data_IF_166421612661
#
_entry.id   IF_166421612661
#
_cell.length_a   1.000
_cell.length_b   1.000
_cell.length_c   1.000
_cell.angle_alpha   90.00
_cell.angle_beta   90.00
_cell.angle_gamma   90.00
#
_symmetry.space_group_name_H-M   'P 1'
#
loop_
_entity.id
_entity.type
_entity.pdbx_description
1 polymer ?
#
# COMPACT_ATOMS: atom_id res chain seq x y z
N UNK A 1 -7.34 -30.75 -11.28
CA UNK A 1 -7.68 -29.92 -10.24
C UNK A 1 -7.75 -28.14 -10.92
N UNK A 2 -9.23 -28.10 -11.29
CA UNK A 2 -9.44 -26.60 -11.04
C UNK A 2 -8.68 -25.38 -10.04
N UNK A 3 -8.18 -24.64 -9.84
CA UNK A 3 -7.24 -23.69 -9.19
C UNK A 3 -8.74 -23.43 -7.42
N UNK A 4 -9.85 -23.47 -7.85
CA UNK A 4 -10.78 -23.49 -7.07
C UNK A 4 -10.90 -24.82 -5.84
N UNK A 5 -10.63 -25.66 -6.08
CA UNK A 5 -10.04 -27.17 -6.05
C UNK A 5 -9.42 -27.21 -4.20
N UNK A 6 -8.00 -26.46 -5.31
CA UNK A 6 -6.86 -26.16 -4.71
C UNK A 6 -6.97 -25.17 -3.46
N UNK A 7 -7.86 -24.26 -3.44
CA UNK A 7 -7.95 -23.21 -2.07
C UNK A 7 -9.11 -23.85 -1.64
N UNK A 8 -9.87 -24.10 -2.00
CA UNK A 8 -10.81 -24.98 -0.63
C UNK A 8 -10.07 -25.98 0.09
N UNK A 9 -9.22 -26.97 -0.69
CA UNK A 9 -8.20 -27.79 -0.23
C UNK A 9 -7.48 -27.27 1.18
N UNK A 10 -6.44 -25.84 1.10
CA UNK A 10 -6.23 -25.79 1.77
C UNK A 10 -6.37 -24.77 2.98
N UNK A 11 -7.97 -24.36 2.70
CA UNK A 11 -8.88 -23.67 3.84
C UNK A 11 -9.42 -24.82 4.88
N UNK A 12 -9.44 -26.04 4.01
CA UNK A 12 -9.98 -27.40 5.28
C UNK A 12 -8.73 -27.94 5.89
N UNK A 13 -7.61 -27.77 5.77
CA UNK A 13 -6.27 -28.10 6.29
C UNK A 13 -5.72 -26.77 7.38
N UNK A 14 -6.06 -25.86 7.63
CA UNK A 14 -5.91 -25.03 8.67
C UNK A 14 -6.86 -24.92 9.55
N UNK A 15 -8.14 -25.36 9.15
CA UNK A 15 -9.41 -25.85 10.55
C UNK A 15 -8.93 -26.96 11.22
N UNK A 16 -7.97 -27.81 10.63
CA UNK A 16 -7.86 -29.07 11.39
C UNK A 16 -6.62 -29.29 12.05
N UNK A 17 -6.10 -27.55 12.23
CA UNK A 17 -4.87 -27.50 13.26
C UNK A 17 -5.32 -26.61 14.70
N UNK A 18 -6.03 -26.96 14.94
CA UNK A 18 -6.47 -26.75 16.64
C UNK A 18 -5.62 -28.21 17.07
N UNK A 19 -5.16 -27.51 18.86
CA UNK A 19 -4.71 -28.33 19.61
C UNK A 19 -3.71 -29.19 19.16
N UNK A 20 -2.63 -28.66 19.81
CA UNK A 20 -1.65 -29.50 20.93
C UNK A 20 -0.65 -28.66 22.14
N UNK A 21 -0.91 -28.41 23.12
CA UNK A 21 0.27 -27.81 23.57
C UNK A 21 0.88 -28.56 24.58
N UNK A 22 1.68 -28.06 25.64
CA UNK A 22 1.95 -27.39 27.14
C UNK A 22 3.19 -26.63 26.63
N UNK A 23 2.99 -25.21 27.50
CA UNK A 23 3.20 -25.38 28.98
C UNK A 23 3.64 -24.05 29.16
N UNK A 24 2.38 -23.40 30.60
CA UNK A 24 2.11 -22.16 31.51
C UNK A 24 0.84 -21.41 31.66
N UNK A 25 0.27 -21.81 32.75
CA UNK A 25 -1.02 -21.04 32.98
C UNK A 25 -0.72 -20.00 34.18
N UNK A 26 -1.73 -19.63 34.47
CA UNK A 26 -2.85 -19.12 34.32
C UNK A 26 -3.69 -17.78 34.33
N UNK A 27 -4.66 -17.61 33.34
CA UNK A 27 -5.85 -16.84 33.64
C UNK A 27 -6.27 -16.08 35.05
N UNK A 28 -6.66 -15.31 33.86
CA UNK A 28 -8.01 -14.13 34.83
C UNK A 28 -8.97 -13.46 34.05
N UNK A 29 -10.06 -13.86 34.30
CA UNK A 29 -11.36 -13.00 34.07
C UNK A 29 -12.28 -13.13 35.60
N UNK A 30 -13.11 -11.94 35.31
CA UNK A 30 -13.39 -10.57 35.53
C UNK A 30 -13.65 -9.78 36.88
N UNK A 31 -13.42 -9.35 37.37
CA UNK A 31 -14.29 -8.66 38.78
C UNK A 31 -13.28 -7.56 38.79
N UNK A 32 -13.95 -5.96 38.54
CA UNK A 32 -14.42 -4.63 39.11
C UNK A 32 -13.73 -4.45 40.35
N UNK A 33 -13.87 -3.11 40.80
CA UNK A 33 -13.15 -1.98 40.83
C UNK A 33 -11.98 -1.51 41.65
N UNK A 34 -10.57 -0.78 41.39
CA UNK A 34 -9.80 0.09 42.01
C UNK A 34 -9.95 0.96 42.10
N UNK A 35 -11.37 1.34 41.82
CA UNK A 35 -11.72 2.72 41.60
C UNK A 35 -12.22 3.47 43.11
N UNK A 36 -12.22 2.90 44.08
CA UNK A 36 -13.14 3.48 45.75
C UNK A 36 -11.71 3.46 46.05
N UNK A 37 -10.65 3.32 46.32
CA UNK A 37 -9.48 3.82 46.87
C UNK A 37 -8.79 5.14 46.86
N UNK A 38 -9.44 5.78 45.75
CA UNK A 38 -8.69 7.00 45.39
C UNK A 38 -9.51 8.07 45.43
N UNK A 39 -11.22 7.63 46.40
CA UNK A 39 -12.33 8.95 46.69
C UNK A 39 -12.01 9.63 47.97
N UNK A 40 -11.00 8.97 49.12
CA UNK A 40 -11.00 9.06 50.39
C UNK A 40 -9.97 10.67 50.25
N UNK A 41 -9.55 11.59 49.36
CA UNK A 41 -8.69 12.61 50.01
C UNK A 41 -8.92 13.68 48.79
N UNK A 42 -9.79 14.38 49.19
CA UNK A 42 -10.60 16.05 49.15
C UNK A 42 -11.18 16.71 49.89
N UNK A 43 -10.67 17.73 50.63
CA UNK A 43 -11.27 18.59 51.39
C UNK A 43 -12.57 18.99 50.75
N UNK A 44 -13.33 18.87 51.59
CA UNK A 44 -14.46 19.49 51.53
C UNK A 44 -14.92 20.90 51.59
N UNK A 45 -14.81 21.90 50.78
CA UNK A 45 -14.94 23.36 50.76
C UNK A 45 -16.12 24.07 49.99
N UNK A 46 -16.96 24.05 50.14
CA UNK A 46 -18.55 24.83 49.32
C UNK A 46 -17.47 26.39 48.92
N UNK A 47 -17.78 26.83 48.03
CA UNK A 47 -18.77 27.65 47.49
C UNK A 47 -19.27 28.10 45.87
N UNK A 48 -20.19 28.28 45.61
CA UNK A 48 -20.80 28.45 44.43
C UNK A 48 -20.54 29.95 43.81
N UNK A 49 -19.57 30.00 42.09
CA UNK A 49 -19.40 31.24 41.78
C UNK A 49 -19.97 30.50 40.05
N UNK A 50 -20.64 30.91 39.42
CA UNK A 50 -21.00 30.82 38.06
C UNK A 50 -19.67 31.31 37.20
N UNK A 51 -19.00 30.32 36.59
CA UNK A 51 -18.27 30.09 35.23
C UNK A 51 -18.68 29.83 34.17
N UNK A 52 -18.96 30.28 32.76
CA UNK A 52 -19.56 30.22 31.56
C UNK A 52 -18.62 28.80 31.33
N UNK A 53 -19.35 27.57 31.28
CA UNK A 53 -18.62 26.35 30.41
C UNK A 53 -18.82 26.54 29.24
N UNK A 54 -17.24 27.50 28.90
CA UNK A 54 -16.85 27.82 27.58
C UNK A 54 -15.90 25.55 27.63
N UNK A 55 -16.52 24.98 26.65
CA UNK A 55 -16.07 23.60 26.64
C UNK A 55 -14.87 23.93 26.31
N UNK A 56 -13.35 22.82 27.49
CA UNK A 56 -12.22 22.83 27.14
C UNK A 56 -12.09 22.26 26.36
N UNK A 57 -12.82 21.02 25.35
CA UNK A 57 -12.32 20.38 24.27
C UNK A 57 -12.65 20.90 23.08
N UNK A 58 -13.04 22.25 22.67
CA UNK A 58 -12.87 22.93 21.64
C UNK A 58 -11.87 23.01 20.78
N UNK A 59 -10.79 21.23 21.03
CA UNK A 59 -10.02 21.51 19.97
C UNK A 59 -10.04 22.49 18.40
N UNK A 60 -9.55 23.54 18.35
CA UNK A 60 -9.44 24.20 16.76
C UNK A 60 -8.81 22.75 15.94
N UNK A 61 -10.06 22.33 15.10
CA UNK A 61 -9.73 21.27 14.06
C UNK A 61 -9.35 22.54 12.90
N UNK A 62 -7.72 22.39 13.27
CA UNK A 62 -7.08 23.26 12.11
C UNK A 62 -7.65 22.39 10.48
N UNK A 63 -8.47 22.97 9.64
CA UNK A 63 -8.68 22.11 8.57
C UNK A 63 -7.98 22.02 8.04
N UNK A 64 -7.24 21.09 7.78
CA UNK A 64 -6.10 20.54 6.91
C UNK A 64 -6.52 21.07 5.06
N UNK A 65 -5.74 21.88 4.85
CA UNK A 65 -5.94 22.45 3.76
C UNK A 65 -6.51 21.79 2.28
N UNK A 66 -7.82 21.66 2.32
CA UNK A 66 -8.13 20.47 1.25
C UNK A 66 -7.78 20.92 -0.33
N UNK A 67 -7.17 22.08 -0.37
CA UNK A 67 -7.13 22.69 -1.78
C UNK A 67 -6.03 22.09 -2.05
N UNK A 68 -4.81 22.12 -1.02
CA UNK A 68 -3.40 21.28 -1.49
C UNK A 68 -3.86 19.83 -1.84
N UNK A 69 -4.46 19.28 -0.97
CA UNK A 69 -4.90 17.66 -1.36
C UNK A 69 -5.71 17.44 -2.39
N UNK A 70 -6.10 18.59 -2.93
CA UNK A 70 -6.86 17.89 -4.67
C UNK A 70 -5.84 17.93 -5.91
N UNK A 71 -5.19 19.39 -5.49
CA UNK A 71 -4.05 19.89 -6.39
C UNK A 71 -2.58 18.36 -6.32
N UNK A 72 -2.28 17.99 -5.43
CA UNK A 72 -1.46 17.09 -5.06
C UNK A 72 -2.03 15.64 -6.02
N UNK A 73 -3.37 15.18 -5.70
CA UNK A 73 -4.04 14.11 -6.51
C UNK A 73 -4.20 14.27 -7.81
N UNK A 74 -4.57 15.78 -8.43
CA UNK A 74 -4.56 16.07 -9.70
C UNK A 74 -3.10 15.61 -10.26
N UNK A 75 -1.90 16.33 -9.44
CA UNK A 75 -0.63 15.95 -10.28
C UNK A 75 0.16 14.63 -9.98
N UNK A 76 -0.26 13.91 -8.72
CA UNK A 76 -0.20 12.34 -8.67
C UNK A 76 -0.68 11.52 -9.84
N UNK A 77 -2.38 12.10 -10.08
CA UNK A 77 -2.48 11.32 -11.42
C UNK A 77 -2.26 11.57 -12.87
N UNK A 78 -1.94 12.75 -12.99
CA UNK A 78 -0.70 12.83 -14.23
C UNK A 78 0.30 12.12 -14.14
N UNK A 79 0.83 12.33 -13.21
CA UNK A 79 2.25 11.40 -13.26
C UNK A 79 2.24 10.35 -13.21
N UNK A 80 0.76 9.24 -12.79
CA UNK A 80 0.86 7.79 -13.56
C UNK A 80 0.39 8.13 -14.27
N UNK A 81 -0.31 8.65 -15.17
CA UNK A 81 -0.67 8.58 -16.48
C UNK A 81 0.31 8.89 -17.32
N UNK A 82 1.37 9.61 -17.39
CA UNK A 82 2.47 10.18 -17.57
C UNK A 82 3.65 8.07 -17.82
N UNK A 83 3.26 7.80 -16.56
CA UNK A 83 4.34 6.66 -16.41
C UNK A 83 3.47 5.24 -17.21
N UNK A 84 1.80 5.06 -16.99
CA UNK A 84 1.37 4.49 -17.75
C UNK A 84 1.58 4.66 -19.60
N UNK A 85 1.68 6.37 -19.80
CA UNK A 85 1.79 6.31 -21.29
C UNK A 85 3.43 5.52 -22.14
N UNK A 86 4.30 5.40 -21.01
CA UNK A 86 5.65 5.43 -20.90
C UNK A 86 5.55 3.60 -20.96
N UNK A 87 5.04 3.69 -19.95
CA UNK A 87 4.66 1.28 -20.41
C UNK A 87 4.47 1.28 -21.38
N UNK A 88 3.46 1.39 -21.52
CA UNK A 88 2.85 1.42 -23.17
C UNK A 88 3.55 1.30 -24.47
N UNK A 89 3.96 2.17 -24.13
CA UNK A 89 4.71 2.80 -25.46
C UNK A 89 6.30 1.78 -26.03
N UNK A 90 6.27 1.40 -24.09
CA UNK A 90 8.18 0.70 -24.44
C UNK A 90 7.49 -0.84 -24.37
N UNK A 91 6.26 -1.26 -24.37
CA UNK A 91 5.16 -2.42 -24.42
C UNK A 91 5.36 -2.56 -26.18
N UNK A 92 4.48 -1.71 -26.50
CA UNK A 92 4.36 -1.59 -28.11
C UNK A 92 5.73 -2.18 -28.59
N UNK A 93 6.98 -1.44 -28.61
CA UNK A 93 7.90 -1.41 -29.43
C UNK A 93 8.69 -2.79 -29.38
N UNK A 94 8.93 -2.91 -27.91
CA UNK A 94 9.06 -4.83 -27.12
C UNK A 94 8.41 -5.92 -28.33
N UNK A 95 6.91 -5.09 -28.57
CA UNK A 95 6.00 -6.50 -29.07
C UNK A 95 6.47 -5.99 -30.83
N UNK A 96 6.98 -5.33 -31.17
CA UNK A 96 6.97 -5.41 -32.79
C UNK A 96 8.09 -5.82 -33.03
N UNK A 97 9.43 -6.10 -32.04
CA UNK A 97 10.45 -6.48 -32.45
C UNK A 97 10.16 -8.20 -32.55
N UNK A 98 9.40 -8.54 -31.29
CA UNK A 98 8.96 -9.76 -31.12
C UNK A 98 8.35 -10.80 -32.27
N UNK A 99 7.68 -9.70 -33.03
CA UNK A 99 6.89 -10.16 -34.14
C UNK A 99 7.97 -10.01 -35.44
N UNK A 100 8.56 -9.17 -35.56
CA UNK A 100 10.15 -8.98 -36.51
C UNK A 100 10.88 -10.30 -36.61
N UNK A 101 11.04 -10.63 -35.46
CA UNK A 101 11.93 -12.24 -34.57
C UNK A 101 11.48 -13.00 -35.44
N UNK A 102 9.83 -13.67 -35.35
CA UNK A 102 8.85 -14.42 -35.53
C UNK A 102 8.25 -14.23 -37.04
N UNK A 103 8.60 -13.01 -37.34
CA UNK A 103 8.79 -13.27 -39.09
C UNK A 103 8.92 -14.50 -40.20
N UNK A 104 8.44 -15.17 -41.03
CA UNK A 104 8.36 -16.14 -41.73
C UNK A 104 9.57 -16.34 -42.52
N UNK A 105 10.36 -15.30 -42.92
CA UNK A 105 11.04 -14.87 -43.73
C UNK A 105 12.10 -14.21 -43.12
N UNK A 106 12.54 -14.72 -42.65
CA UNK A 106 13.62 -14.00 -41.77
C UNK A 106 14.89 -14.42 -42.56
N UNK A 107 15.65 -14.00 -43.66
CA UNK A 107 17.03 -14.12 -44.09
C UNK A 107 18.27 -12.73 -43.18
N UNK A 108 18.76 -13.08 -43.05
CA UNK A 108 19.21 -12.07 -42.05
C UNK A 108 19.48 -12.14 -41.00
N UNK A 109 19.04 -13.14 -39.76
CA UNK A 109 19.14 -13.10 -38.71
C UNK A 109 19.89 -12.30 -37.70
N UNK A 110 21.24 -12.65 -38.35
CA UNK A 110 22.50 -12.02 -37.26
C UNK A 110 22.17 -10.49 -37.47
N UNK A 111 21.90 -10.00 -38.93
CA UNK A 111 22.25 -8.40 -38.68
C UNK A 111 20.73 -7.89 -38.26
N UNK A 112 19.86 -9.19 -37.87
CA UNK A 112 18.21 -8.35 -37.28
C UNK A 112 18.72 -8.47 -35.66
N UNK A 113 19.49 -9.71 -35.35
CA UNK A 113 19.55 -9.78 -33.75
C UNK A 113 20.78 -8.46 -33.09
N UNK A 114 21.45 -8.24 -34.19
CA UNK A 114 22.66 -7.15 -33.96
C UNK A 114 21.67 -5.89 -33.59
N UNK A 115 20.65 -5.28 -34.81
CA UNK A 115 19.72 -4.39 -34.70
C UNK A 115 19.23 -4.65 -33.42
N UNK A 116 18.18 -5.20 -32.96
CA UNK A 116 17.90 -5.78 -31.99
C UNK A 116 18.85 -5.29 -30.53
N UNK A 117 19.62 -5.72 -30.45
CA UNK A 117 20.59 -5.19 -29.23
C UNK A 117 20.84 -3.94 -29.28
N UNK A 118 20.95 -3.58 -29.88
CA UNK A 118 21.36 -2.01 -30.62
C UNK A 118 20.58 -1.18 -30.05
N UNK A 119 19.17 -1.32 -30.06
CA UNK A 119 17.85 -1.14 -29.89
C UNK A 119 17.67 -1.40 -28.31
N UNK A 120 17.61 -2.49 -27.82
CA UNK A 120 17.63 -2.94 -26.65
C UNK A 120 18.41 -1.95 -25.51
N UNK A 121 20.06 -2.06 -26.10
CA UNK A 121 20.89 -1.32 -25.35
C UNK A 121 20.52 0.19 -25.22
N UNK A 122 19.89 0.76 -26.19
CA UNK A 122 19.43 2.50 -26.07
C UNK A 122 18.29 2.51 -25.03
N UNK A 123 17.23 0.85 -25.40
CA UNK A 123 16.43 1.59 -24.63
C UNK A 123 16.70 1.11 -22.78
N UNK A 124 17.30 0.57 -22.77
CA UNK A 124 18.11 0.58 -21.63
C UNK A 124 18.33 1.66 -21.03
N UNK A 125 18.99 2.67 -21.79
CA UNK A 125 19.83 4.11 -21.28
C UNK A 125 18.34 5.25 -21.17
N UNK A 126 17.33 4.88 -22.33
CA UNK A 126 16.08 5.72 -21.70
C UNK A 126 15.72 5.47 -20.67
N UNK A 127 15.63 4.30 -20.40
CA UNK A 127 15.06 3.59 -18.63
C UNK A 127 16.10 4.30 -17.90
N UNK A 128 16.85 4.22 -17.62
CA UNK A 128 18.24 4.56 -16.76
C UNK A 128 18.06 5.90 -16.65
N UNK A 129 17.45 6.77 -17.75
CA UNK A 129 17.39 8.00 -17.69
C UNK A 129 16.72 8.58 -16.82
N UNK A 130 15.64 8.02 -17.58
CA UNK A 130 13.82 7.73 -16.54
C UNK A 130 14.19 7.70 -14.85
N UNK A 131 14.93 6.78 -14.72
CA UNK A 131 15.22 6.25 -13.56
C UNK A 131 16.11 7.24 -12.68
N UNK A 132 17.00 7.71 -13.27
CA UNK A 132 17.94 8.69 -12.92
C UNK A 132 17.41 10.91 -12.66
N UNK A 133 16.22 10.88 -13.70
CA UNK A 133 15.40 11.95 -13.09
C UNK A 133 14.54 12.26 -11.67
N UNK A 134 15.58 12.90 -10.66
CA UNK A 134 14.95 13.01 -9.75
C UNK A 134 14.81 14.57 -9.62
#
# INVERSE_FOLDING_TARGET
MELKEAILQTLAEIDTTETESPNSIPTFDPQTPERDALLEVLPTEQNEKNINTQNPYARKIEKLDFKNTEELKTLLSKYYLEEEKFLNTLQERILVLFEGLQSPNNRNIESKVDMILNFLEYTLAIIDEKKNQK
#
